data_IF_691387987333
#
_entry.id   IF_691387987333
#
_cell.length_a   1.000
_cell.length_b   1.000
_cell.length_c   1.000
_cell.angle_alpha   90.00
_cell.angle_beta   90.00
_cell.angle_gamma   90.00
#
_symmetry.space_group_name_H-M   'P 1'
#
loop_
_entity.id
_entity.type
_entity.pdbx_description
1 polymer ?
#
# COMPACT_ATOMS: atom_id res chain seq x y z
N UNK A 1 1.17 24.13 9.09
CA UNK A 1 1.91 24.15 7.90
C UNK A 1 2.93 23.16 8.27
N UNK A 2 3.41 22.76 9.19
CA UNK A 2 4.37 21.61 9.41
C UNK A 2 3.48 20.45 9.46
N UNK A 3 2.30 20.39 10.01
CA UNK A 3 1.24 18.49 9.99
C UNK A 3 1.13 18.08 8.75
N UNK A 4 0.82 19.75 7.86
CA UNK A 4 -0.06 18.83 6.25
C UNK A 4 1.35 18.71 5.36
N UNK A 5 2.57 19.34 5.57
CA UNK A 5 3.77 18.76 4.95
C UNK A 5 4.33 17.28 5.42
N UNK A 6 3.97 17.04 6.53
CA UNK A 6 4.36 15.87 7.49
C UNK A 6 3.36 14.45 6.29
N UNK A 7 2.35 14.80 6.80
CA UNK A 7 1.47 14.11 6.25
C UNK A 7 1.27 13.72 5.20
N UNK A 8 1.57 14.80 4.25
CA UNK A 8 2.13 14.43 2.65
C UNK A 8 3.24 13.55 2.30
N UNK A 9 4.11 13.83 2.75
CA UNK A 9 5.36 13.06 2.52
C UNK A 9 4.77 11.45 3.16
N UNK A 10 4.50 11.39 4.41
CA UNK A 10 4.09 9.93 5.13
C UNK A 10 3.30 9.30 3.77
N UNK A 11 1.97 9.88 3.09
CA UNK A 11 1.56 9.12 1.82
C UNK A 11 2.22 9.05 0.53
N UNK A 12 2.60 10.08 0.32
CA UNK A 12 3.92 9.55 -0.74
C UNK A 12 4.63 8.45 -0.24
N UNK A 13 5.55 8.67 0.61
CA UNK A 13 6.20 6.81 1.08
C UNK A 13 5.65 6.13 1.16
N UNK A 14 3.89 5.85 1.31
CA UNK A 14 3.10 5.18 1.70
C UNK A 14 2.65 4.25 -0.24
N UNK A 15 2.73 5.31 -1.36
CA UNK A 15 2.56 4.85 -2.78
C UNK A 15 3.69 4.10 -3.07
N UNK A 16 5.25 4.71 -2.80
CA UNK A 16 6.42 4.36 -3.05
C UNK A 16 6.53 2.72 -2.29
N UNK A 17 5.93 2.19 -0.96
CA UNK A 17 6.49 1.18 -0.50
C UNK A 17 5.01 0.27 -1.20
N UNK A 18 4.13 0.59 -1.49
CA UNK A 18 3.03 -0.16 -1.92
C UNK A 18 3.76 -0.69 -3.45
N UNK A 19 4.35 0.22 -4.63
CA UNK A 19 5.03 0.36 -6.04
C UNK A 19 6.24 -0.79 -5.55
N UNK A 20 7.25 -0.72 -4.64
CA UNK A 20 8.18 -1.45 -4.14
C UNK A 20 7.66 -3.32 -3.92
N UNK A 21 6.77 -3.59 -3.27
CA UNK A 21 6.09 -4.14 -2.73
C UNK A 21 5.72 -5.47 -4.35
N UNK A 22 4.99 -4.16 -5.03
CA UNK A 22 4.08 -4.95 -6.06
C UNK A 22 5.00 -4.88 -6.95
N UNK A 23 6.18 -4.58 -7.22
CA UNK A 23 7.59 -4.48 -8.34
C UNK A 23 8.30 -5.42 -7.65
N UNK A 24 8.14 -6.25 -6.55
CA UNK A 24 8.85 -7.03 -5.77
C UNK A 24 10.17 -6.71 -5.81
N UNK A 25 10.46 -5.63 -5.33
CA UNK A 25 11.91 -4.65 -4.71
C UNK A 25 12.09 -4.72 -3.80
N UNK A 26 12.06 -5.96 -2.46
CA UNK A 26 12.35 -6.25 -1.42
C UNK A 26 13.01 -5.55 -0.34
N UNK A 27 14.66 -4.49 -0.60
CA UNK A 27 15.39 -3.99 -0.49
C UNK A 27 14.62 -2.32 -0.20
N UNK A 28 13.89 -2.15 -1.14
CA UNK A 28 13.15 -0.76 -1.57
C UNK A 28 11.90 -0.61 -0.46
N UNK A 29 11.24 -1.84 -0.32
CA UNK A 29 9.96 -1.76 0.36
C UNK A 29 10.82 -2.05 1.97
N UNK A 30 12.00 -2.79 2.31
CA UNK A 30 12.39 -2.39 3.83
C UNK A 30 12.85 -0.98 4.32
N UNK A 31 13.81 -0.34 3.17
CA UNK A 31 14.07 0.81 3.43
C UNK A 31 13.35 2.25 3.65
N UNK A 32 12.32 1.84 2.49
CA UNK A 32 11.22 2.94 3.06
C UNK A 32 10.27 2.36 4.15
N UNK A 33 10.30 1.27 5.04
CA UNK A 33 9.82 0.95 5.92
C UNK A 33 10.86 0.99 6.96
N UNK A 34 11.88 0.91 7.43
CA UNK A 34 12.65 1.70 8.13
C UNK A 34 12.64 3.17 8.19
N UNK A 35 12.46 3.91 7.34
CA UNK A 35 12.65 5.09 7.27
C UNK A 35 11.24 5.70 8.01
N UNK A 36 10.03 5.40 7.63
CA UNK A 36 8.61 5.42 8.08
C UNK A 36 8.82 5.19 9.83
N UNK A 37 9.00 3.61 10.04
CA UNK A 37 8.79 3.89 11.57
C UNK A 37 9.83 4.59 12.55
N UNK A 38 11.21 4.85 11.66
CA UNK A 38 12.20 5.72 12.42
C UNK A 38 11.49 7.01 12.31
N UNK A 39 10.50 7.34 11.84
CA UNK A 39 10.16 9.15 11.72
C UNK A 39 8.53 8.90 12.75
N UNK A 40 8.66 7.60 13.60
CA UNK A 40 7.33 7.40 14.56
C UNK A 40 6.27 7.52 13.85
N UNK A 41 6.01 6.68 12.74
CA UNK A 41 5.18 5.80 12.17
C UNK A 41 4.85 4.66 13.17
N UNK A 42 3.76 4.23 13.53
CA UNK A 42 3.34 2.67 13.91
C UNK A 42 3.12 1.89 12.96
N UNK A 43 3.46 0.24 13.30
CA UNK A 43 3.25 -0.70 12.02
C UNK A 43 2.11 -0.59 11.39
N UNK A 44 1.29 -0.59 12.56
CA UNK A 44 -0.08 -0.74 12.79
C UNK A 44 -0.66 -0.06 11.71
N UNK A 45 -0.15 1.93 11.84
CA UNK A 45 -0.62 2.24 11.12
C UNK A 45 -0.26 2.37 9.61
N UNK A 46 1.06 1.60 9.00
CA UNK A 46 1.71 1.75 7.63
C UNK A 46 0.68 0.13 7.52
N UNK A 47 0.53 -0.46 8.03
CA UNK A 47 -0.41 -1.67 7.75
C UNK A 47 -1.90 -1.39 7.22
N UNK A 48 -2.84 -0.64 7.86
CA UNK A 48 -3.65 0.25 7.43
C UNK A 48 -3.66 1.17 6.31
N UNK A 49 -2.91 1.65 6.11
CA UNK A 49 -2.22 2.65 5.05
C UNK A 49 -2.29 2.13 3.73
N UNK A 50 -1.40 0.46 3.90
CA UNK A 50 -0.60 -0.53 2.59
C UNK A 50 -1.93 -0.79 2.32
N UNK A 51 -3.10 -1.37 3.27
CA UNK A 51 -4.38 -1.99 2.69
C UNK A 51 -5.61 -1.18 2.25
N UNK A 52 -5.32 -0.24 2.70
CA UNK A 52 -5.90 1.21 2.05
C UNK A 52 -6.08 1.01 0.62
N UNK A 53 -4.34 1.55 0.45
CA UNK A 53 -4.13 1.75 -0.83
C UNK A 53 -4.86 0.87 -2.14
N UNK A 54 -4.32 -0.42 -1.28
CA UNK A 54 -4.30 -1.62 -2.14
C UNK A 54 -5.97 -2.04 -2.64
N UNK A 55 -7.01 -1.73 -1.81
CA UNK A 55 -8.26 -1.42 -1.98
C UNK A 55 -8.90 -0.63 -2.78
N UNK A 56 -8.16 0.88 -2.80
CA UNK A 56 -8.32 1.77 -3.83
C UNK A 56 -8.17 1.44 -5.15
N UNK A 57 -6.34 0.90 -5.11
CA UNK A 57 -6.20 0.49 -6.57
C UNK A 57 -7.32 -0.71 -7.62
N UNK A 58 -7.65 -1.55 -6.69
CA UNK A 58 -8.61 -2.62 -7.05
C UNK A 58 -9.73 -1.69 -7.53
N UNK A 59 -10.35 -1.01 -6.29
CA UNK A 59 -11.73 -0.23 -7.00
C UNK A 59 -11.51 0.61 -8.06
N UNK A 60 -10.40 1.33 -8.34
CA UNK A 60 -10.05 1.97 -9.68
C UNK A 60 -10.12 1.13 -10.65
N UNK A 61 -9.21 0.31 -10.04
CA UNK A 61 -9.18 -0.77 -11.67
C UNK A 61 -10.35 -1.26 -12.20
N UNK A 62 -11.37 -1.45 -11.56
CA UNK A 62 -12.67 -1.94 -11.55
C UNK A 62 -13.80 -0.68 -12.54
N UNK A 63 -13.59 0.07 -11.93
CA UNK A 63 -14.13 1.49 -12.50
C UNK A 63 -13.64 1.98 -13.66
N UNK A 64 -12.19 1.77 -14.14
CA UNK A 64 -11.57 2.14 -15.43
C UNK A 64 -11.84 0.76 -16.10
N UNK A 65 -12.43 -0.17 -15.78
CA UNK A 65 -12.77 -1.72 -16.67
C UNK A 65 -14.17 -1.32 -17.03
N UNK A 66 -14.97 -0.33 -16.31
CA UNK A 66 -16.18 -0.42 -16.87
C UNK A 66 -16.46 1.18 -17.50
N UNK A 67 -15.71 1.42 -17.92
CA UNK A 67 -15.18 2.39 -18.56
C UNK A 67 -16.07 3.94 -18.22
N UNK A 68 -15.80 4.00 -16.69
CA UNK A 68 -16.30 5.07 -16.04
C UNK A 68 -15.52 6.44 -16.23
N UNK A 69 -16.08 7.72 -15.97
CA UNK A 69 -15.30 8.85 -16.41
C UNK A 69 -14.58 9.42 -14.94
N UNK A 70 -13.11 9.98 -15.25
CA UNK A 70 -12.69 9.98 -14.20
C UNK A 70 -12.92 10.67 -12.85
N UNK A 71 -14.00 11.72 -13.42
CA UNK A 71 -14.41 12.31 -12.39
C UNK A 71 -15.55 11.57 -11.57
N UNK A 72 -15.82 10.82 -12.32
CA UNK A 72 -17.40 9.35 -11.07
C UNK A 72 -15.92 8.60 -10.68
N UNK A 73 -14.95 8.28 -10.92
CA UNK A 73 -14.07 7.86 -10.16
C UNK A 73 -13.43 8.57 -9.23
N UNK A 74 -13.18 9.51 -8.93
CA UNK A 74 -12.89 9.91 -8.30
C UNK A 74 -13.97 10.35 -6.94
N UNK A 75 -15.08 10.81 -7.48
CA UNK A 75 -16.45 10.93 -6.55
C UNK A 75 -16.53 9.18 -5.71
N UNK A 76 -16.66 8.38 -6.18
CA UNK A 76 -16.51 7.23 -5.94
C UNK A 76 -15.49 6.63 -4.77
N UNK A 77 -14.63 7.34 -4.81
CA UNK A 77 -13.02 6.72 -4.34
C UNK A 77 -12.71 7.71 -3.05
N UNK A 78 -13.83 9.33 -2.76
CA UNK A 78 -13.38 9.97 -2.06
C UNK A 78 -11.82 10.87 -2.02
N UNK A 79 -11.42 10.76 -2.89
CA UNK A 79 -9.84 10.89 -3.11
C UNK A 79 -9.76 12.53 -3.54
N UNK A 80 -8.91 12.77 -3.03
CA UNK A 80 -8.22 14.55 -4.20
C UNK A 80 -7.55 14.28 -4.78
N UNK A 81 -6.88 15.27 -5.77
CA UNK A 81 -6.26 15.17 -6.92
C UNK A 81 -5.24 14.05 -7.08
N UNK A 82 -4.31 14.65 -5.76
CA UNK A 82 -2.86 13.74 -5.85
C UNK A 82 -3.40 12.30 -5.82
N UNK A 83 -3.97 11.59 -4.80
CA UNK A 83 -3.64 10.68 -4.18
C UNK A 83 -4.96 9.83 -5.65
N UNK A 84 -5.91 10.52 -6.01
CA UNK A 84 -6.35 9.92 -7.32
C UNK A 84 -5.61 9.44 -7.88
N UNK A 85 -5.01 10.59 -8.77
CA UNK A 85 -3.75 10.37 -9.64
C UNK A 85 -2.78 9.19 -9.48
N UNK A 86 -2.47 9.04 -7.92
CA UNK A 86 -1.32 7.86 -7.98
C UNK A 86 -2.00 6.67 -7.99
N UNK A 87 -3.42 6.52 -7.46
CA UNK A 87 -4.49 5.40 -7.56
C UNK A 87 -4.76 5.36 -8.52
N UNK A 88 -4.68 6.33 -9.71
CA UNK A 88 -5.50 5.79 -11.25
C UNK A 88 -3.53 5.24 -11.81
N UNK A 89 -2.83 5.31 -11.27
CA UNK A 89 -1.35 5.27 -12.22
C UNK A 89 -1.53 3.84 -11.63
N UNK A 90 -1.48 3.30 -10.39
CA UNK A 90 -0.66 1.79 -10.14
C UNK A 90 -2.50 1.13 -10.43
N UNK A 91 -3.52 1.67 -10.70
CA UNK A 91 -4.58 0.56 -10.85
C UNK A 91 -4.12 -0.06 -12.54
N UNK A 92 -3.40 1.30 -13.74
CA UNK A 92 -3.24 0.35 -14.76
C UNK A 92 -2.32 -0.03 -14.85
N UNK A 93 -0.73 0.08 -14.30
CA UNK A 93 0.72 -0.54 -14.09
C UNK A 93 0.20 -1.91 -13.56
N UNK A 94 -0.72 -2.50 -12.41
CA UNK A 94 -0.30 -3.29 -11.86
C UNK A 94 -1.47 -4.54 -12.32
N UNK A 95 -1.03 -5.78 -12.61
CA UNK A 95 -2.43 -7.03 -12.71
C UNK A 95 -3.24 -7.19 -11.06
N UNK A 96 -4.64 -7.34 -11.88
CA UNK A 96 -5.47 -7.97 -10.58
C UNK A 96 -5.05 -8.81 -9.92
N UNK A 97 -4.27 -9.97 -10.19
CA UNK A 97 -4.00 -11.23 -9.39
C UNK A 97 -3.25 -10.62 -8.12
N UNK A 98 -1.74 -10.18 -8.70
CA UNK A 98 -0.73 -9.41 -7.92
C UNK A 98 -1.32 -8.84 -6.79
N UNK A 99 -2.36 -7.69 -7.53
CA UNK A 99 -3.23 -6.98 -6.09
C UNK A 99 -3.62 -7.70 -5.15
N UNK A 100 -4.54 -8.70 -5.74
CA UNK A 100 -5.07 -9.91 -4.49
C UNK A 100 -4.12 -10.34 -3.99
N UNK A 101 -2.73 -11.14 -4.38
CA UNK A 101 -1.90 -11.85 -4.03
C UNK A 101 -1.75 -10.63 -2.28
N UNK A 102 -1.39 -9.75 -2.73
CA UNK A 102 -0.85 -8.76 -1.87
C UNK A 102 -2.25 -8.36 -0.61
N UNK A 103 -3.20 -7.76 -1.25
CA UNK A 103 -4.26 -8.20 -0.05
C UNK A 103 -4.71 -8.95 0.65
N UNK A 104 -4.03 -10.49 0.53
CA UNK A 104 -4.69 -11.49 1.00
C UNK A 104 -3.07 -11.55 2.02
N UNK A 105 -2.07 -11.22 2.13
CA UNK A 105 -0.95 -11.06 2.50
C UNK A 105 -1.31 -10.06 3.47
N UNK A 106 -1.24 -9.18 3.83
CA UNK A 106 -1.78 -8.21 4.32
C UNK A 106 -2.65 -7.89 5.18
N UNK A 107 -3.47 -8.95 5.02
CA UNK A 107 -4.53 -9.53 5.98
C UNK A 107 -4.16 -10.58 6.70
N UNK A 108 -3.78 -11.48 6.64
CA UNK A 108 -2.76 -12.28 6.98
C UNK A 108 -1.97 -11.93 7.85
N UNK A 109 -1.21 -10.73 7.65
CA UNK A 109 -0.11 -10.10 8.24
C UNK A 109 -1.08 -9.44 9.73
N UNK A 110 -2.42 -8.63 9.39
CA UNK A 110 -3.30 -7.56 10.13
C UNK A 110 -3.48 -8.93 11.49
N UNK A 111 -4.21 -9.90 11.03
CA UNK A 111 -4.29 -11.13 12.17
C UNK A 111 -3.33 -11.38 12.78
N UNK A 112 -1.86 -11.40 12.58
CA UNK A 112 -0.98 -12.25 12.91
C UNK A 112 -0.70 -11.21 14.47
N UNK A 113 -0.71 -9.46 13.74
CA UNK A 113 -0.63 -8.67 14.76
C UNK A 113 -1.08 -9.20 16.02
N UNK A 114 -2.63 -8.71 15.56
CA UNK A 114 -3.80 -8.85 16.71
C UNK A 114 -4.06 -9.50 17.56
N UNK A 115 -3.72 -11.48 16.60
CA UNK A 115 -3.27 -12.40 17.85
C UNK A 115 -2.34 -12.67 18.70
N UNK A 116 -1.51 -11.46 18.50
CA UNK A 116 -0.01 -11.11 19.12
C UNK A 116 1.05 -12.62 18.65
N UNK A 117 1.36 -13.08 17.60
CA UNK A 117 2.01 -13.94 16.98
C UNK A 117 3.48 -13.61 16.79
N UNK A 118 3.05 -12.06 16.39
CA UNK A 118 4.25 -11.29 15.78
C UNK A 118 3.95 -10.03 16.16
N UNK A 119 4.92 -9.19 16.80
CA UNK A 119 5.37 -7.38 16.62
C UNK A 119 4.81 -6.70 15.58
N UNK A 120 5.24 -5.60 15.14
CA UNK A 120 4.37 -5.18 14.12
C UNK A 120 5.34 -4.89 13.58
N UNK A 121 6.32 -4.55 13.56
CA UNK A 121 7.60 -4.14 12.62
C UNK A 121 8.46 -6.23 12.26
N UNK A 122 8.45 -6.51 13.23
CA UNK A 122 8.54 -7.97 12.58
C UNK A 122 7.60 -8.45 11.74
N UNK A 123 6.58 -8.42 11.97
CA UNK A 123 5.04 -9.07 10.66
C UNK A 123 5.58 -8.22 9.50
N UNK A 124 5.44 -6.58 9.57
CA UNK A 124 6.08 -5.99 8.21
C UNK A 124 6.63 -6.25 7.21
N UNK A 125 8.52 -6.81 8.65
CA UNK A 125 9.27 -7.43 7.29
C UNK A 125 9.48 -8.80 6.57
N UNK A 126 8.53 -9.98 7.64
CA UNK A 126 8.06 -10.47 6.85
C UNK A 126 7.08 -10.87 6.02
N UNK A 127 5.92 -9.79 6.06
CA UNK A 127 5.18 -9.81 4.75
C UNK A 127 6.21 -9.57 3.28
N UNK A 128 6.80 -8.43 3.66
CA UNK A 128 7.59 -7.64 2.52
C UNK A 128 9.02 -8.76 2.14
N UNK A 129 8.94 -9.85 2.73
CA UNK A 129 10.28 -11.07 2.46
C UNK A 129 9.09 -12.01 1.69
N UNK A 130 8.02 -12.60 2.47
CA UNK A 130 7.35 -13.43 1.52
C UNK A 130 6.17 -12.80 0.30
N UNK A 131 6.14 -11.65 0.24
CA UNK A 131 5.90 -10.79 -0.98
C UNK A 131 7.22 -10.74 -1.81
N UNK A 132 8.44 -10.93 -1.78
CA UNK A 132 9.19 -11.19 -2.88
C UNK A 132 9.35 -12.34 -3.15
N UNK A 133 9.89 -12.55 -4.65
CA UNK A 133 10.41 -13.71 -5.55
C UNK A 133 11.25 -14.82 -4.53
N UNK A 134 11.13 -15.28 -4.42
CA UNK A 134 12.19 -16.69 -3.58
C UNK A 134 13.02 -16.72 -4.52
N UNK A 135 14.49 -16.75 -4.09
CA UNK A 135 15.34 -16.82 -4.60
C UNK A 135 15.68 -18.46 -5.00
N UNK A 136 15.30 -18.82 -5.72
CA UNK A 136 15.74 -19.91 -6.16
C UNK A 136 17.32 -20.32 -6.50
#
# INVERSE_FOLDING_TARGET
DIKAIVSSAQEANVFAMVDAILDFKAGVAEQLLEQLLNRGASSAYLLVMLSRQVRLIVRAKELRRRRRPEAEIQSKLGLAPFPLRKTLEQAQRYPLERLKEVYHKLLQTDLSIKTGKFEGGLALNLLIAELSPQAR
#
